data_IF_594293630930
#
_entry.id   IF_594293630930
#
_cell.length_a   1.000
_cell.length_b   1.000
_cell.length_c   1.000
_cell.angle_alpha   90.00
_cell.angle_beta   90.00
_cell.angle_gamma   90.00
#
_symmetry.space_group_name_H-M   'P 1'
#
loop_
_entity.id
_entity.type
_entity.pdbx_description
1 polymer ?
#
# COMPACT_ATOMS: atom_id res chain seq x y z
N UNK A 1 -9.70 8.82 -5.57
CA UNK A 1 -10.35 7.68 -5.29
C UNK A 1 -10.76 7.81 -3.83
N UNK A 2 -12.17 7.09 -3.78
CA UNK A 2 -12.65 7.18 -2.21
C UNK A 2 -11.88 5.96 -1.65
N UNK A 3 -11.71 5.88 -0.29
CA UNK A 3 -11.35 4.41 0.48
C UNK A 3 -12.53 3.90 0.45
N UNK A 4 -12.42 2.50 0.49
CA UNK A 4 -12.97 1.18 0.57
C UNK A 4 -12.79 0.47 1.53
N UNK A 5 -13.22 0.29 2.64
CA UNK A 5 -13.12 -1.32 3.80
C UNK A 5 -12.46 -2.89 2.60
N UNK A 6 -11.74 -3.11 3.28
CA UNK A 6 -11.45 -4.34 2.63
C UNK A 6 -11.56 -5.83 3.76
N UNK A 7 -13.14 -6.64 3.42
CA UNK A 7 -13.05 -7.37 4.64
C UNK A 7 -11.68 -8.37 5.03
N UNK A 8 -11.47 -8.90 3.85
CA UNK A 8 -10.27 -10.16 3.79
C UNK A 8 -8.87 -9.71 4.34
N UNK A 9 -8.56 -8.10 4.81
CA UNK A 9 -7.71 -7.62 5.63
C UNK A 9 -8.03 -7.88 6.88
N UNK A 10 -7.06 -8.23 7.88
CA UNK A 10 -7.20 -8.28 9.05
C UNK A 10 -6.69 -7.01 10.02
N UNK A 11 -7.76 -5.95 9.48
CA UNK A 11 -7.48 -4.53 10.35
C UNK A 11 -8.97 -3.57 10.33
N UNK A 12 -8.99 -3.39 11.60
CA UNK A 12 -10.71 -2.40 11.91
C UNK A 12 -10.49 -1.59 10.62
N UNK A 13 -11.91 -1.08 10.11
CA UNK A 13 -12.23 -0.13 9.45
C UNK A 13 -11.57 1.57 9.47
N UNK A 14 -11.65 1.79 10.78
CA UNK A 14 -10.41 2.91 11.37
C UNK A 14 -9.19 2.83 10.99
N UNK A 15 -8.34 1.94 11.32
CA UNK A 15 -7.05 1.78 10.83
C UNK A 15 -7.08 1.17 9.24
N UNK A 16 -7.73 0.74 8.94
CA UNK A 16 -7.11 0.83 7.47
C UNK A 16 -7.64 2.22 6.51
N UNK A 17 -8.60 2.72 7.33
CA UNK A 17 -8.92 4.29 7.07
C UNK A 17 -7.73 5.07 6.98
N UNK A 18 -7.33 5.04 8.22
CA UNK A 18 -5.51 5.69 8.63
C UNK A 18 -4.52 5.08 8.52
N UNK A 19 -4.33 4.34 7.23
CA UNK A 19 -3.00 4.02 6.81
C UNK A 19 -3.44 4.59 5.52
N UNK A 20 -4.75 4.17 4.72
CA UNK A 20 -5.04 4.51 3.36
C UNK A 20 -4.90 6.06 3.23
N UNK A 21 -5.75 6.96 4.13
CA UNK A 21 -5.02 8.41 4.46
C UNK A 21 -3.79 8.64 4.34
N UNK A 22 -2.88 8.05 5.73
CA UNK A 22 -1.62 8.44 5.94
C UNK A 22 -0.72 8.23 4.67
N UNK A 23 -0.53 7.16 3.91
CA UNK A 23 -0.11 6.54 3.11
C UNK A 23 -0.31 7.97 1.76
N UNK A 24 -1.38 8.71 1.65
CA UNK A 24 -1.81 9.02 0.55
C UNK A 24 -0.62 10.81 0.37
N UNK A 25 -0.71 10.32 2.15
CA UNK A 25 0.70 11.75 2.53
C UNK A 25 1.70 11.64 2.07
N UNK A 26 2.33 10.36 1.54
CA UNK A 26 3.65 10.05 1.32
C UNK A 26 4.37 11.51 0.83
N UNK A 27 4.01 12.48 0.08
CA UNK A 27 4.66 13.41 -0.79
C UNK A 27 5.52 14.27 -0.15
N UNK A 28 4.28 14.65 0.95
CA UNK A 28 4.78 15.68 2.07
C UNK A 28 5.11 15.40 3.22
N UNK A 29 5.29 13.57 3.48
CA UNK A 29 5.97 13.38 4.66
C UNK A 29 7.79 13.44 4.75
N UNK A 30 7.83 13.63 6.13
CA UNK A 30 9.31 13.64 6.26
C UNK A 30 10.08 12.56 5.88
N UNK A 31 11.51 12.38 5.29
CA UNK A 31 12.56 11.67 4.86
C UNK A 31 12.40 10.00 5.65
N UNK A 32 12.40 10.17 6.88
CA UNK A 32 12.08 8.66 7.77
C UNK A 32 10.73 8.43 7.46
N UNK A 33 9.87 8.49 7.74
CA UNK A 33 8.70 7.79 7.27
C UNK A 33 8.57 7.62 5.90
N UNK A 34 8.40 8.45 4.76
CA UNK A 34 8.89 7.95 3.50
C UNK A 34 9.74 6.71 3.48
N UNK A 35 10.56 6.64 3.86
CA UNK A 35 11.60 5.37 4.07
C UNK A 35 10.77 3.93 4.89
N UNK A 36 10.49 4.82 5.74
CA UNK A 36 9.66 3.54 6.75
C UNK A 36 8.37 2.68 5.80
N UNK A 37 7.70 3.63 4.73
CA UNK A 37 6.58 3.30 3.51
C UNK A 37 7.58 2.48 2.44
N UNK A 38 8.84 3.09 2.45
CA UNK A 38 8.87 1.90 0.91
C UNK A 38 10.08 0.73 1.41
N UNK A 39 10.70 1.09 2.52
CA UNK A 39 10.92 -0.50 3.41
C UNK A 39 9.74 -1.28 3.51
N UNK A 40 8.70 -1.01 4.07
CA UNK A 40 7.79 -2.13 4.03
C UNK A 40 6.95 -2.21 2.95
N UNK A 41 7.25 -1.74 1.80
CA UNK A 41 6.51 -1.95 0.33
C UNK A 41 7.74 -3.20 -0.04
N UNK A 42 8.78 -2.58 -0.24
CA UNK A 42 9.87 -3.88 -0.52
C UNK A 42 9.26 -5.05 0.22
N UNK A 43 9.47 -4.71 1.37
CA UNK A 43 9.78 -6.06 2.35
C UNK A 43 7.96 -7.35 2.39
N UNK A 44 7.23 -6.41 2.30
CA UNK A 44 5.50 -7.18 1.55
C UNK A 44 5.02 -7.76 0.55
N UNK A 45 5.98 -6.64 -0.21
CA UNK A 45 5.58 -6.77 -2.03
C UNK A 45 6.45 -7.79 -2.58
N UNK A 46 7.55 -7.92 -2.10
CA UNK A 46 8.81 -8.81 -2.73
C UNK A 46 8.98 -8.21 -4.20
N UNK A 47 9.60 -8.93 -5.34
CA UNK A 47 9.24 -8.04 -6.80
C UNK A 47 8.34 -7.26 -6.96
N UNK A 48 7.17 -6.62 -6.56
CA UNK A 48 6.37 -6.15 -6.42
C UNK A 48 6.07 -4.95 -5.69
N UNK A 49 7.16 -5.02 -4.65
CA UNK A 49 7.30 -3.66 -3.96
C UNK A 49 7.23 -1.88 -4.67
N UNK A 50 7.52 -1.99 -5.68
CA UNK A 50 7.22 -0.60 -6.19
C UNK A 50 6.14 -0.48 -7.11
N UNK A 51 5.25 -1.39 -7.49
CA UNK A 51 3.65 -1.83 -7.56
C UNK A 51 3.25 -1.11 -6.58
N UNK A 52 3.42 -1.78 -5.50
CA UNK A 52 2.28 -1.72 -4.43
C UNK A 52 3.17 -0.35 -4.05
N UNK A 53 4.00 0.70 -3.66
CA UNK A 53 4.47 1.74 -3.20
C UNK A 53 3.76 2.45 -4.51
N UNK A 54 3.90 2.67 -5.55
CA UNK A 54 3.04 3.24 -6.22
C UNK A 54 1.38 3.63 -5.89
N UNK A 55 0.71 1.83 -5.63
CA UNK A 55 -0.59 1.69 -5.05
C UNK A 55 -1.16 2.41 -4.19
N UNK A 56 -0.31 2.63 -3.06
CA UNK A 56 -0.60 2.93 -1.42
C UNK A 56 -0.16 4.86 -1.53
N UNK A 57 0.51 4.52 -2.40
CA UNK A 57 0.64 6.34 -2.38
C UNK A 57 0.23 7.56 -3.05
N UNK A 58 -0.16 6.84 -3.87
CA UNK A 58 -1.27 7.46 -4.93
C UNK A 58 -2.74 7.54 -5.24
N UNK A 59 -3.07 6.46 -4.56
CA UNK A 59 -4.56 5.20 -4.90
C UNK A 59 -4.52 4.95 -6.23
N UNK A 60 -3.92 4.84 -6.81
CA UNK A 60 -3.92 4.54 -8.32
C UNK A 60 -4.71 2.58 -8.36
N UNK A 61 -5.56 2.88 -9.50
CA UNK A 61 -5.70 1.61 -9.26
C UNK A 61 -5.05 0.59 -9.76
N UNK A 62 -5.63 -0.79 -9.18
CA UNK A 62 -4.45 -2.23 -9.15
C UNK A 62 -3.99 -2.40 -10.63
N UNK A 63 -5.15 -2.34 -11.42
CA UNK A 63 -5.45 -2.19 -13.02
C UNK A 63 -4.22 -1.73 -13.84
N UNK A 64 -4.26 0.04 -13.30
CA UNK A 64 -3.36 0.97 -13.95
C UNK A 64 -2.23 0.41 -13.56
N UNK A 65 -1.91 0.55 -12.28
CA UNK A 65 -0.32 0.32 -11.66
C UNK A 65 0.21 -1.39 -11.96
N UNK A 66 -0.38 -1.94 -12.34
CA UNK A 66 -0.07 -3.88 -12.48
C UNK A 66 -0.18 -3.76 -14.49
N UNK A 67 -0.55 -2.74 -14.98
CA UNK A 67 0.08 -1.86 -16.69
C UNK A 67 1.25 -1.77 -16.42
N UNK A 68 1.72 -0.74 -15.69
CA UNK A 68 2.99 0.33 -15.94
C UNK A 68 4.24 -0.59 -15.03
N UNK A 69 3.59 -1.43 -14.63
CA UNK A 69 4.69 -2.50 -13.34
C UNK A 69 4.83 -3.45 -14.34
N UNK A 70 4.68 -4.24 -15.53
CA UNK A 70 4.13 -5.13 -16.36
C UNK A 70 3.80 -7.05 -15.51
N UNK A 71 2.89 -5.92 -14.47
CA UNK A 71 2.27 -7.56 -13.68
C UNK A 71 1.36 -8.34 -14.17
N UNK A 72 1.30 -9.37 -15.04
CA UNK A 72 0.65 -10.63 -15.36
C UNK A 72 -0.70 -10.92 -14.73
N UNK A 73 -0.61 -11.02 -13.69
CA UNK A 73 -1.82 -11.41 -12.47
C UNK A 73 -1.75 -10.20 -11.55
N UNK A 74 -2.65 -9.67 -10.99
CA UNK A 74 -3.49 -8.62 -9.62
C UNK A 74 -3.33 -9.22 -8.59
N UNK A 75 -3.08 -10.58 -8.58
CA UNK A 75 -3.62 -11.28 -7.40
C UNK A 75 -2.48 -11.25 -6.07
N UNK A 76 -0.95 -10.98 -7.15
CA UNK A 76 0.00 -11.33 -6.21
C UNK A 76 0.26 -9.68 -5.59
N UNK A 77 -0.49 -8.57 -6.56
CA UNK A 77 -0.30 -7.34 -6.20
C UNK A 77 -1.52 -7.01 -4.61
N UNK A 78 -2.92 -7.84 -5.07
CA UNK A 78 -3.45 -7.98 -4.08
C UNK A 78 -2.79 -8.16 -2.85
N UNK A 79 -2.48 -9.57 -2.73
CA UNK A 79 -1.83 -10.08 -1.79
C UNK A 79 -0.79 -9.20 -0.89
N UNK A 80 0.16 -8.50 -2.15
CA UNK A 80 1.10 -7.54 -1.11
C UNK A 80 0.57 -6.23 -0.60
N UNK A 81 -1.31 -5.73 -1.24
CA UNK A 81 -1.35 -5.01 -0.56
C UNK A 81 -1.96 -5.37 1.04
N UNK A 82 -2.85 -6.80 1.16
CA UNK A 82 -3.32 -7.23 2.54
C UNK A 82 -2.10 -7.36 3.31
N UNK A 83 -0.53 -7.22 3.10
CA UNK A 83 0.25 -7.67 4.28
C UNK A 83 0.50 -6.00 4.41
N UNK A 84 0.61 -5.02 3.26
CA UNK A 84 1.39 -3.79 4.09
C UNK A 84 0.09 -3.65 5.04
N UNK A 85 -1.22 -3.73 4.75
CA UNK A 85 -2.13 -2.99 6.09
C UNK A 85 -1.68 -3.77 7.11
N UNK A 86 -1.71 -5.13 6.88
CA UNK A 86 -1.70 -5.70 8.25
C UNK A 86 -0.45 -5.47 9.03
N UNK A 87 0.70 -5.06 8.59
CA UNK A 87 1.94 -4.90 8.82
C UNK A 87 2.35 -3.10 9.00
N UNK A 88 1.39 -2.95 9.02
CA UNK A 88 1.62 -1.11 8.98
C UNK A 88 1.99 -0.96 10.85
N UNK A 89 2.96 -0.38 10.36
CA UNK A 89 3.45 0.37 11.40
C UNK A 89 2.10 0.98 12.93
N UNK A 90 2.16 0.71 13.94
CA UNK A 90 1.43 1.46 15.17
C UNK A 90 1.51 2.57 15.53
N UNK A 91 2.91 3.17 15.45
CA UNK A 91 3.94 4.47 15.43
C UNK A 91 3.86 5.36 14.62
N UNK A 92 3.30 5.29 13.27
CA UNK A 92 3.37 6.17 12.43
C UNK A 92 3.24 7.60 12.08
#
# INVERSE_FOLDING_TARGET
>A
MKFRYKTAINASYERQGYIYFKSLTYPTMLPRDKERIRRLCITVGGDHGQALLEHVTTGESVKSVCQRHYIGSPTSLYRAIKRYYERFPADM
#
